data_IF_882527041578
#
_entry.id   IF_882527041578
#
_cell.length_a   1.000
_cell.length_b   1.000
_cell.length_c   1.000
_cell.angle_alpha   90.00
_cell.angle_beta   90.00
_cell.angle_gamma   90.00
#
_symmetry.space_group_name_H-M   'P 1'
#
loop_
_entity.id
_entity.type
_entity.pdbx_description
1 polymer ?
#
# COMPACT_ATOMS: atom_id res chain seq x y z
N UNK A 1 -30.88 24.12 -12.71
CA UNK A 1 -29.44 24.04 -13.06
C UNK A 1 -28.66 24.72 -12.20
N UNK A 2 -27.50 24.44 -11.79
CA UNK A 2 -26.29 22.53 -11.54
C UNK A 2 -26.50 22.05 -10.32
N UNK A 3 -26.92 20.81 -10.67
CA UNK A 3 -27.27 19.79 -9.88
C UNK A 3 -25.55 19.56 -9.26
N UNK A 4 -25.26 18.75 -8.37
CA UNK A 4 -24.07 18.54 -7.42
C UNK A 4 -23.26 17.69 -7.85
N UNK A 5 -21.59 17.43 -7.68
CA UNK A 5 -20.83 16.83 -7.45
C UNK A 5 -19.99 16.78 -7.02
N UNK A 6 -19.62 17.43 -6.07
CA UNK A 6 -18.50 17.74 -5.34
C UNK A 6 -18.66 17.40 -3.76
N UNK A 7 -19.25 16.15 -3.41
CA UNK A 7 -19.63 15.88 -2.23
C UNK A 7 -19.78 14.18 -1.89
N UNK A 8 -18.07 13.59 -2.51
CA UNK A 8 -17.06 12.96 -2.50
C UNK A 8 -15.71 12.53 -2.18
N UNK A 9 -14.74 12.67 -1.26
CA UNK A 9 -13.69 13.03 -0.98
C UNK A 9 -13.19 14.46 -0.51
N UNK A 10 -14.16 14.24 0.86
CA UNK A 10 -13.50 15.58 1.77
C UNK A 10 -12.18 15.19 2.55
N UNK A 11 -11.49 13.56 2.01
CA UNK A 11 -10.43 13.98 2.91
C UNK A 11 -9.04 13.96 1.97
N UNK A 12 -9.22 14.79 1.13
CA UNK A 12 -8.29 14.79 -0.27
C UNK A 12 -8.22 16.83 -0.11
N UNK A 13 -8.57 17.58 0.74
CA UNK A 13 -8.46 19.03 0.90
C UNK A 13 -8.03 19.47 2.20
N UNK A 14 -7.85 18.89 3.16
CA UNK A 14 -7.58 18.85 4.63
C UNK A 14 -6.14 19.48 4.49
N UNK A 15 -5.78 20.54 3.99
CA UNK A 15 -4.56 21.52 4.87
C UNK A 15 -4.35 21.29 6.35
N UNK A 16 -4.18 20.00 7.19
CA UNK A 16 -3.80 20.23 8.42
C UNK A 16 -1.74 20.34 8.51
N UNK A 17 -1.83 21.29 9.21
CA UNK A 17 -0.55 21.43 9.34
C UNK A 17 0.21 20.56 9.83
N UNK A 18 1.23 19.95 9.30
CA UNK A 18 2.08 18.41 9.00
C UNK A 18 2.67 18.87 10.62
N UNK A 19 2.36 18.16 11.48
CA UNK A 19 3.24 18.46 12.79
C UNK A 19 4.61 17.63 12.67
N UNK A 20 5.70 18.18 13.46
CA UNK A 20 7.00 17.84 13.03
C UNK A 20 6.70 16.39 13.24
N UNK A 21 7.06 15.30 12.64
CA UNK A 21 7.05 13.54 13.08
C UNK A 21 7.95 13.66 14.28
N UNK A 22 7.74 13.57 15.22
CA UNK A 22 8.44 12.80 16.38
C UNK A 22 8.19 11.62 15.80
N UNK A 23 9.25 11.06 14.85
CA UNK A 23 9.55 9.57 14.21
C UNK A 23 10.94 9.37 14.98
N UNK A 24 10.74 9.14 16.23
CA UNK A 24 12.17 8.13 16.68
C UNK A 24 12.25 6.89 15.74
N UNK A 25 13.31 6.92 15.10
CA UNK A 25 13.51 6.80 13.73
C UNK A 25 13.61 5.05 13.76
N UNK A 26 12.38 4.85 12.63
CA UNK A 26 12.17 3.46 12.21
C UNK A 26 13.19 2.37 11.17
N UNK A 27 14.08 3.32 10.67
CA UNK A 27 14.75 3.30 9.97
C UNK A 27 16.23 3.66 10.65
N UNK A 28 17.13 2.79 10.23
CA UNK A 28 18.67 2.69 11.15
C UNK A 28 19.61 3.36 10.08
N UNK A 29 19.72 5.34 10.54
CA UNK A 29 20.34 5.74 9.94
C UNK A 29 22.02 5.52 10.79
N UNK A 30 22.72 4.84 10.64
CA UNK A 30 24.12 4.55 10.94
C UNK A 30 25.05 6.32 10.64
N UNK A 31 24.69 6.49 9.65
CA UNK A 31 25.71 7.78 9.15
C UNK A 31 24.56 8.83 8.97
N UNK A 32 24.75 9.94 9.46
CA UNK A 32 23.34 11.40 8.85
C UNK A 32 23.20 11.60 7.67
N UNK A 33 22.04 11.33 7.25
CA UNK A 33 21.74 11.48 5.88
C UNK A 33 21.55 9.92 4.76
N UNK A 34 22.32 8.57 5.64
CA UNK A 34 22.32 7.64 4.62
C UNK A 34 21.72 6.76 5.45
N UNK A 35 20.87 6.15 4.42
CA UNK A 35 20.08 4.71 4.81
C UNK A 35 20.95 3.38 4.53
N UNK A 36 20.51 2.45 5.36
CA UNK A 36 21.57 0.58 4.59
C UNK A 36 20.15 0.20 4.32
N UNK A 37 20.23 -0.07 2.99
CA UNK A 37 19.65 -1.51 2.53
C UNK A 37 18.98 -2.36 3.72
N UNK A 38 17.52 -2.98 4.14
CA UNK A 38 17.35 -3.64 4.81
C UNK A 38 16.50 -4.48 3.81
N UNK A 39 16.56 -5.73 4.23
CA UNK A 39 15.68 -6.91 4.26
C UNK A 39 14.07 -6.98 3.72
N UNK A 40 13.63 -7.78 3.47
CA UNK A 40 12.41 -7.50 2.75
C UNK A 40 11.58 -7.96 4.11
N UNK A 41 11.96 -8.69 5.26
CA UNK A 41 11.15 -8.72 6.17
C UNK A 41 10.77 -7.80 7.01
N UNK A 42 12.43 -7.21 7.14
CA UNK A 42 12.55 -5.98 8.15
C UNK A 42 11.35 -4.86 7.63
N UNK A 43 11.17 -4.37 6.46
CA UNK A 43 10.65 -3.37 5.48
C UNK A 43 9.17 -3.59 5.45
N UNK A 44 8.51 -4.79 5.67
CA UNK A 44 7.09 -5.25 5.70
C UNK A 44 6.89 -5.74 7.39
N UNK A 45 7.34 -5.50 8.34
CA UNK A 45 6.59 -5.91 9.64
C UNK A 45 6.20 -4.78 10.20
N UNK A 46 5.97 -3.85 9.59
CA UNK A 46 5.26 -2.27 10.06
C UNK A 46 3.65 -2.58 10.05
N UNK A 47 2.22 -2.43 11.11
CA UNK A 47 1.24 -3.09 11.25
C UNK A 47 0.48 -2.63 10.28
N UNK A 48 0.72 -1.47 9.82
CA UNK A 48 0.42 -1.06 8.50
C UNK A 48 0.60 -1.56 7.13
N UNK A 49 1.40 -2.45 6.74
CA UNK A 49 1.93 -3.50 6.01
C UNK A 49 1.68 -4.83 5.88
N UNK A 50 1.84 -5.07 6.92
CA UNK A 50 0.98 -6.67 7.49
C UNK A 50 0.02 -6.50 6.97
N UNK A 51 -1.04 -5.29 7.85
CA UNK A 51 -2.63 -5.06 7.84
C UNK A 51 -2.95 -4.88 5.81
N UNK A 52 -2.11 -4.31 5.36
CA UNK A 52 -2.37 -4.15 3.71
C UNK A 52 -1.89 -5.19 2.96
N UNK A 53 -1.14 -6.17 3.40
CA UNK A 53 -1.02 -8.03 2.85
C UNK A 53 -1.97 -8.69 3.35
N UNK A 54 -2.65 -8.77 4.51
CA UNK A 54 -3.72 -9.31 4.85
C UNK A 54 -4.98 -9.20 4.38
N UNK A 55 -5.16 -7.43 4.03
CA UNK A 55 -6.51 -7.46 3.39
C UNK A 55 -6.14 -7.95 1.83
N UNK A 56 -4.65 -7.61 0.75
CA UNK A 56 -4.78 -7.83 -0.21
C UNK A 56 -5.08 -9.80 -0.48
N UNK A 57 -5.00 -10.62 0.49
CA UNK A 57 -4.83 -11.97 0.69
C UNK A 57 -6.28 -12.14 0.54
N UNK A 58 -7.59 -11.55 1.52
CA UNK A 58 -8.69 -11.88 1.61
C UNK A 58 -9.42 -11.55 0.34
N UNK A 59 -8.90 -10.36 -0.34
CA UNK A 59 -9.45 -9.85 -1.50
C UNK A 59 -9.33 -11.00 -2.54
N UNK A 60 -8.26 -11.49 -2.37
CA UNK A 60 -8.18 -12.11 -3.60
C UNK A 60 -8.34 -13.51 -3.75
N UNK A 61 -8.88 -14.39 -2.58
CA UNK A 61 -9.27 -15.41 -2.16
C UNK A 61 -8.38 -16.67 -2.67
N UNK A 62 -6.81 -16.28 -2.87
CA UNK A 62 -6.06 -17.19 -3.22
C UNK A 62 -5.69 -18.38 -2.28
N UNK A 63 -5.62 -20.06 -2.25
CA UNK A 63 -4.62 -20.57 -1.46
C UNK A 63 -3.72 -20.13 -0.96
N UNK A 64 -3.04 -20.71 -0.02
CA UNK A 64 -1.60 -19.99 0.79
C UNK A 64 -0.78 -19.80 0.03
N UNK A 65 -0.51 -21.21 -0.72
CA UNK A 65 0.67 -21.42 -1.71
C UNK A 65 0.68 -20.26 -3.08
N UNK A 66 -0.17 -20.22 -3.86
CA UNK A 66 -0.68 -19.11 -4.67
C UNK A 66 -0.36 -17.79 -4.45
N UNK A 67 -0.97 -17.71 -2.84
CA UNK A 67 -0.94 -16.22 -2.68
C UNK A 67 0.54 -16.09 -2.63
N UNK A 68 1.33 -16.97 -1.66
CA UNK A 68 3.20 -16.64 -1.78
C UNK A 68 3.73 -15.80 -2.42
N UNK A 69 3.42 -17.37 -3.86
CA UNK A 69 3.99 -16.62 -5.36
C UNK A 69 3.62 -16.19 -5.89
N UNK A 70 2.34 -15.44 -5.92
CA UNK A 70 2.27 -14.27 -6.78
C UNK A 70 1.82 -12.75 -6.22
N UNK A 71 1.83 -12.92 -4.72
CA UNK A 71 1.68 -11.77 -4.19
C UNK A 71 2.81 -11.49 -3.35
N UNK A 72 3.22 -12.78 -2.02
CA UNK A 72 4.26 -12.11 -0.97
C UNK A 72 5.57 -11.90 -1.34
N UNK A 73 6.13 -12.85 -2.35
CA UNK A 73 6.89 -12.99 -2.92
C UNK A 73 7.20 -11.66 -3.92
N UNK A 74 6.97 -11.43 -4.98
CA UNK A 74 7.06 -9.97 -5.87
C UNK A 74 6.90 -8.93 -4.93
N UNK A 75 6.04 -8.92 -3.53
CA UNK A 75 5.85 -7.50 -3.16
C UNK A 75 7.66 -7.37 -2.45
N UNK A 76 7.94 -9.16 -1.86
CA UNK A 76 9.32 -9.07 -0.72
C UNK A 76 10.56 -7.95 -1.84
N UNK A 77 10.45 -8.70 -2.80
CA UNK A 77 11.46 -8.25 -3.87
C UNK A 77 11.62 -6.63 -4.36
N UNK A 78 10.18 -6.53 -4.34
CA UNK A 78 9.83 -5.16 -4.56
C UNK A 78 10.28 -3.95 -3.26
N UNK A 79 9.86 -4.61 -2.31
CA UNK A 79 10.30 -3.56 -0.49
C UNK A 79 11.84 -3.65 -1.29
N UNK A 80 12.56 -4.57 -1.19
CA UNK A 80 14.06 -4.88 -1.25
C UNK A 80 14.64 -3.90 -2.34
N UNK A 81 13.76 -3.41 -3.63
CA UNK A 81 14.26 -2.60 -4.32
C UNK A 81 13.95 -1.26 -4.71
N UNK A 82 12.76 -0.98 -3.52
CA UNK A 82 12.36 0.51 -3.27
C UNK A 82 12.85 0.51 -2.13
N UNK A 83 13.48 -0.05 -1.30
CA UNK A 83 13.44 0.57 0.41
C UNK A 83 12.89 1.55 1.08
N UNK A 84 13.39 2.53 1.13
CA UNK A 84 12.63 3.89 2.39
C UNK A 84 12.56 5.33 0.92
N UNK A 85 12.36 4.35 -0.29
CA UNK A 85 12.38 5.96 -1.35
C UNK A 85 10.89 6.10 -0.76
N UNK A 86 10.56 7.61 -1.23
CA UNK A 86 9.17 8.34 -1.36
C UNK A 86 8.23 8.10 -2.17
N UNK A 87 7.10 8.02 -2.17
CA UNK A 87 6.23 7.45 -4.00
C UNK A 87 6.52 8.84 -4.05
N UNK A 88 6.35 9.74 -3.54
CA UNK A 88 6.87 11.74 -4.14
C UNK A 88 7.02 12.60 -2.71
N UNK A 89 7.48 13.49 -4.07
CA UNK A 89 8.13 14.84 -2.75
C UNK A 89 7.09 15.97 -2.32
N UNK A 90 6.08 15.76 -2.63
CA UNK A 90 4.88 16.42 -1.71
C UNK A 90 3.33 15.68 -1.99
N UNK A 91 3.10 15.08 -0.82
CA UNK A 91 1.68 14.28 -0.42
C UNK A 91 1.89 13.24 0.71
N UNK A 92 0.48 13.16 1.04
CA UNK A 92 0.48 11.40 1.89
C UNK A 92 1.44 10.62 1.89
N UNK A 93 2.52 10.39 1.03
CA UNK A 93 3.41 9.27 0.84
C UNK A 93 4.55 9.76 0.30
N UNK A 94 5.40 11.08 0.70
CA UNK A 94 6.60 11.81 0.24
C UNK A 94 7.51 11.38 2.08
N UNK A 95 7.20 10.35 2.98
CA UNK A 95 8.18 10.15 4.13
C UNK A 95 8.75 9.02 3.35
N UNK A 96 9.95 8.51 4.32
CA UNK A 96 10.63 7.33 4.23
C UNK A 96 9.50 5.78 3.88
N UNK A 97 9.86 5.14 2.58
CA UNK A 97 9.34 3.90 2.79
C UNK A 97 7.66 4.23 2.04
N UNK A 98 7.18 4.93 2.04
CA UNK A 98 6.16 5.93 1.09
C UNK A 98 5.79 5.34 0.15
N UNK A 99 6.53 5.16 -1.02
CA UNK A 99 6.71 3.84 -2.43
C UNK A 99 6.13 2.59 -1.55
N UNK A 100 6.79 2.06 -0.97
CA UNK A 100 6.16 1.02 -0.58
C UNK A 100 4.83 0.76 -0.06
N UNK A 101 4.50 1.59 1.15
CA UNK A 101 3.29 2.19 1.51
C UNK A 101 2.32 2.03 -0.08
N UNK A 102 2.09 3.15 -0.83
CA UNK A 102 1.34 3.74 -1.60
C UNK A 102 1.31 2.58 -2.53
N UNK A 103 2.53 1.54 -2.85
CA UNK A 103 1.76 0.48 -3.68
C UNK A 103 0.59 -0.38 -3.07
N UNK A 104 1.11 -1.09 -2.10
CA UNK A 104 0.35 -1.38 -1.11
C UNK A 104 -1.29 -1.25 -1.12
N UNK A 105 -1.26 -0.17 -0.67
CA UNK A 105 -2.64 0.62 -0.69
C UNK A 105 -3.06 0.48 -2.38
N UNK A 106 -2.58 0.70 -3.19
CA UNK A 106 -3.22 0.75 -4.47
C UNK A 106 -3.05 -0.55 -4.94
N UNK A 107 -2.48 -1.87 -4.35
CA UNK A 107 -2.37 -3.04 -4.93
C UNK A 107 -4.23 -3.77 -3.74
N UNK A 108 -4.04 -3.18 -2.48
CA UNK A 108 -5.41 -3.96 -1.98
C UNK A 108 -6.50 -2.81 -2.56
N UNK A 109 -6.78 -2.01 -3.17
CA UNK A 109 -7.79 -1.20 -3.92
C UNK A 109 -8.12 -1.56 -4.95
N UNK A 110 -7.17 -2.03 -6.02
CA UNK A 110 -7.60 -2.77 -7.42
C UNK A 110 -8.13 -4.22 -7.01
N UNK A 111 -8.13 -4.83 -5.66
CA UNK A 111 -8.22 -6.11 -5.28
C UNK A 111 -9.87 -6.22 -4.93
N UNK A 112 -10.00 -5.06 -4.51
CA UNK A 112 -11.58 -4.46 -3.82
C UNK A 112 -12.27 -4.01 -5.26
N UNK A 113 -11.83 -3.55 -6.27
CA UNK A 113 -12.35 -3.22 -7.40
C UNK A 113 -12.65 -4.18 -8.25
N UNK A 114 -12.11 -5.59 -8.51
CA UNK A 114 -12.12 -6.54 -9.17
C UNK A 114 -13.35 -7.62 -8.15
N UNK A 115 -13.29 -7.86 -7.13
CA UNK A 115 -14.11 -8.02 -6.57
C UNK A 115 -15.71 -7.47 -6.82
N UNK A 116 -15.94 -6.57 -7.24
CA UNK A 116 -17.19 -5.95 -8.01
C UNK A 116 -17.87 -6.64 -9.00
N UNK A 117 -16.81 -7.37 -9.83
CA UNK A 117 -16.81 -7.68 -11.33
C UNK A 117 -17.43 -9.52 -11.45
N UNK A 118 -17.14 -10.13 -9.98
CA UNK A 118 -17.58 -11.21 -9.58
C UNK A 118 -18.86 -12.03 -9.89
N UNK A 119 -19.02 -12.74 -11.21
CA UNK A 119 -20.49 -13.39 -11.03
C UNK A 119 -20.56 -14.16 -9.95
N UNK A 120 -22.24 -13.99 -9.43
CA UNK A 120 -22.93 -14.74 -8.98
C UNK A 120 -22.79 -16.27 -8.68
N UNK A 121 -22.12 -17.23 -8.22
CA UNK A 121 -21.96 -18.77 -7.57
C UNK A 121 -23.18 -19.35 -8.53
N UNK A 122 -22.91 -20.01 -10.09
CA UNK A 122 -23.55 -20.59 -10.80
C UNK A 122 -24.39 -19.50 -12.09
N UNK A 123 -23.92 -17.95 -12.20
CA UNK A 123 -24.09 -17.36 -13.36
C UNK A 123 -23.06 -17.78 -14.55
N UNK A 124 -23.75 -18.09 -15.90
CA UNK A 124 -23.13 -18.14 -16.77
C UNK A 124 -22.07 -17.02 -17.25
N UNK A 125 -20.76 -16.65 -17.30
CA UNK A 125 -19.49 -16.48 -18.30
C UNK A 125 -20.38 -15.31 -19.20
N UNK A 126 -20.84 -14.12 -19.38
CA UNK A 126 -22.01 -13.72 -20.45
C UNK A 126 -21.47 -13.72 -22.16
N UNK A 127 -22.15 -14.13 -22.57
CA UNK A 127 -21.96 -14.33 -24.26
C UNK A 127 -20.90 -13.46 -25.03
#
# INVERSE_FOLDING_TARGET
MKTGIHAKLKWLTGKKPIPEPATASLYQENTPGWLYPQKAEALLVTPLRRQLMKIIWQRTSLPVALFKELYQSPVARFAELVQQFPASEYHHHSHPGGLLDHTLEVMAFAAKLRQRHLLPVGAAPED
#
